data_IF_385550360357
#
_entry.id   IF_385550360357
#
_cell.length_a   1.000
_cell.length_b   1.000
_cell.length_c   1.000
_cell.angle_alpha   90.00
_cell.angle_beta   90.00
_cell.angle_gamma   90.00
#
_symmetry.space_group_name_H-M   'P 1'
#
loop_
_entity.id
_entity.type
_entity.pdbx_description
1 polymer ?
#
# COMPACT_ATOMS: atom_id res chain seq x y z
N UNK A 1 -2.01 -13.45 -25.90
CA UNK A 1 -1.65 -12.57 -24.90
C UNK A 1 -0.94 -11.21 -25.20
N UNK A 2 -1.87 -10.23 -24.91
CA UNK A 2 -1.59 -8.88 -25.05
C UNK A 2 -0.13 -8.38 -24.21
N UNK A 3 0.52 -8.39 -24.49
CA UNK A 3 1.79 -8.23 -23.62
C UNK A 3 1.64 -7.09 -22.68
N UNK A 4 1.37 -7.02 -21.10
CA UNK A 4 0.76 -6.40 -20.66
C UNK A 4 2.32 -5.68 -19.57
N UNK A 5 2.40 -4.23 -20.72
CA UNK A 5 4.05 -3.26 -20.07
C UNK A 5 3.84 -3.24 -19.23
N UNK A 6 4.22 -3.69 -18.02
CA UNK A 6 4.40 -2.99 -16.97
C UNK A 6 5.33 -1.70 -16.51
N UNK A 7 4.66 -0.87 -16.58
CA UNK A 7 4.76 0.87 -16.00
C UNK A 7 5.22 0.82 -14.60
N UNK A 8 5.21 0.46 -13.85
CA UNK A 8 5.07 0.77 -12.34
C UNK A 8 5.08 -0.35 -11.64
N UNK A 9 6.04 -0.15 -10.19
CA UNK A 9 6.05 -1.40 -9.20
C UNK A 9 4.57 -0.95 -8.55
N UNK A 10 4.43 -1.97 -7.76
CA UNK A 10 3.10 -2.17 -6.63
C UNK A 10 3.38 -1.36 -5.85
N UNK A 11 4.13 -0.64 -4.96
CA UNK A 11 4.37 0.17 -4.06
C UNK A 11 5.67 1.06 -4.81
N UNK A 12 5.46 2.29 -4.32
CA UNK A 12 6.11 3.32 -3.99
C UNK A 12 7.76 3.00 -3.61
N UNK A 13 7.75 2.38 -2.76
CA UNK A 13 8.82 2.51 -1.77
C UNK A 13 8.84 0.84 -1.09
N UNK A 14 10.01 0.08 -1.03
CA UNK A 14 10.14 -1.10 0.14
C UNK A 14 10.29 -0.78 1.32
N UNK A 15 9.15 -1.44 1.81
CA UNK A 15 9.07 -1.44 3.26
C UNK A 15 10.57 -2.56 4.01
N UNK A 16 10.86 -1.45 5.07
CA UNK A 16 12.00 -1.79 5.68
C UNK A 16 11.49 -2.15 7.36
N UNK A 17 11.27 -3.30 7.64
CA UNK A 17 11.54 -3.31 9.19
C UNK A 17 12.51 -2.78 10.11
N UNK A 18 12.85 -1.65 10.65
CA UNK A 18 14.28 -0.83 11.52
C UNK A 18 13.82 -1.23 13.25
N UNK A 19 13.15 -1.45 13.60
CA UNK A 19 12.68 -1.19 14.53
C UNK A 19 13.56 -2.86 15.26
N UNK A 20 14.57 -2.61 16.04
CA UNK A 20 15.19 -4.41 16.50
C UNK A 20 15.00 -3.75 17.85
N UNK A 21 14.60 -3.25 18.85
CA UNK A 21 14.41 -2.98 20.48
C UNK A 21 13.94 -3.83 21.18
N UNK A 22 13.48 -3.85 21.84
CA UNK A 22 12.51 -4.64 23.37
C UNK A 22 11.23 -5.38 22.27
N UNK A 23 11.55 -6.99 21.76
CA UNK A 23 9.49 -7.21 21.76
C UNK A 23 8.71 -6.65 22.92
N UNK A 24 7.81 -6.09 21.93
CA UNK A 24 6.60 -6.03 22.86
C UNK A 24 5.31 -6.81 23.09
N UNK A 25 5.05 -6.75 24.11
CA UNK A 25 3.63 -7.50 24.63
C UNK A 25 2.46 -7.00 24.13
N UNK A 26 2.41 -5.74 23.21
CA UNK A 26 1.57 -5.35 22.68
C UNK A 26 1.20 -4.82 20.84
N UNK A 27 0.66 -5.53 20.25
CA UNK A 27 0.62 -4.55 19.11
C UNK A 27 0.12 -3.35 18.81
N UNK A 28 -0.84 -2.80 20.08
CA UNK A 28 -0.66 -1.14 19.57
C UNK A 28 0.94 -0.60 19.87
N UNK A 29 1.77 -0.79 20.69
CA UNK A 29 2.83 -0.68 20.76
C UNK A 29 3.87 -0.80 19.80
N UNK A 30 4.17 -1.89 18.93
CA UNK A 30 4.00 -2.57 17.67
C UNK A 30 4.31 -1.48 16.25
N UNK A 31 2.45 -1.19 16.25
CA UNK A 31 1.87 -0.63 15.42
C UNK A 31 2.82 0.84 14.90
N UNK A 32 3.41 2.02 16.08
CA UNK A 32 3.82 3.01 16.13
C UNK A 32 5.02 2.51 15.59
N UNK A 33 5.67 1.72 15.57
CA UNK A 33 6.87 1.52 14.68
C UNK A 33 6.90 0.89 13.40
N UNK A 34 6.08 0.22 12.89
CA UNK A 34 5.67 -0.62 11.78
C UNK A 34 4.82 0.64 10.88
N UNK A 35 4.05 1.90 11.59
CA UNK A 35 3.34 2.78 10.36
C UNK A 35 4.49 3.29 9.96
N UNK A 36 5.52 4.19 10.44
CA UNK A 36 6.86 4.75 9.76
C UNK A 36 7.59 3.61 8.93
N UNK A 37 7.76 2.32 9.02
CA UNK A 37 8.75 1.88 8.30
C UNK A 37 7.96 1.12 7.13
N UNK A 38 6.45 1.15 7.31
CA UNK A 38 6.10 0.97 5.85
C UNK A 38 5.27 2.34 5.19
N UNK A 39 5.93 3.59 5.44
CA UNK A 39 5.19 5.04 5.09
C UNK A 39 4.50 5.16 4.86
N UNK A 40 3.61 4.94 6.36
CA UNK A 40 2.06 4.93 6.57
C UNK A 40 0.96 4.20 5.52
N UNK A 41 1.97 3.28 4.78
CA UNK A 41 0.71 2.45 3.63
C UNK A 41 0.91 1.02 4.22
N UNK A 42 -0.17 0.30 3.85
CA UNK A 42 -0.43 -0.89 3.61
C UNK A 42 0.41 -1.65 3.11
N UNK A 43 0.81 -2.62 4.25
CA UNK A 43 2.17 -3.70 3.31
C UNK A 43 1.61 -4.30 2.23
N UNK A 44 0.46 -4.41 1.56
CA UNK A 44 0.06 -5.26 0.42
C UNK A 44 -0.52 -4.79 -0.74
N UNK A 45 -1.39 -3.60 -0.78
CA UNK A 45 -1.93 -3.34 -1.90
C UNK A 45 -1.18 -1.65 -1.80
N UNK A 46 -0.23 -1.30 -1.14
CA UNK A 46 0.43 0.80 -0.92
C UNK A 46 -0.72 1.58 -0.76
N UNK A 47 -1.89 0.77 -0.37
CA UNK A 47 -2.87 1.77 -0.21
C UNK A 47 -2.40 3.19 1.04
N UNK A 48 -2.51 4.15 0.88
CA UNK A 48 -2.19 5.33 2.38
C UNK A 48 -3.07 5.23 3.04
N UNK A 49 -2.54 5.43 4.52
CA UNK A 49 -3.46 5.76 5.19
C UNK A 49 -4.38 7.38 5.24
N UNK A 50 -3.64 7.83 4.58
CA UNK A 50 -4.24 9.51 4.56
C UNK A 50 -5.78 9.05 4.24
N UNK A 51 -6.08 8.18 3.10
CA UNK A 51 -7.28 8.41 2.79
C UNK A 51 -7.68 7.34 3.20
N UNK A 52 -7.51 6.19 3.74
CA UNK A 52 -8.56 5.18 4.40
C UNK A 52 -8.49 5.30 6.49
N UNK A 53 -9.30 6.18 6.30
CA UNK A 53 -9.39 6.45 8.29
C UNK A 53 -8.52 7.06 8.56
N UNK A 54 -7.00 6.92 8.25
CA UNK A 54 -5.81 7.43 9.10
C UNK A 54 -4.96 6.11 9.89
N UNK A 55 -4.15 6.34 10.82
CA UNK A 55 -3.54 5.51 11.36
C UNK A 55 -4.83 4.37 12.33
N UNK A 56 -5.06 5.31 12.69
CA UNK A 56 -6.33 4.17 13.44
C UNK A 56 -7.43 2.99 12.98
N UNK A 57 -7.61 2.88 11.49
CA UNK A 57 -8.20 2.48 10.74
C UNK A 57 -7.38 0.82 10.03
N UNK A 58 -6.06 1.32 10.14
CA UNK A 58 -4.90 0.43 9.90
C UNK A 58 -4.55 -0.69 10.98
N UNK A 59 -4.15 -1.66 10.67
CA UNK A 59 -4.04 -2.95 11.55
C UNK A 59 -2.67 -3.18 11.62
N UNK A 60 -2.43 -3.97 12.74
CA UNK A 60 -0.82 -4.85 13.29
C UNK A 60 -1.46 -6.59 12.68
N UNK A 61 -1.33 -6.37 10.66
CA UNK A 61 -1.12 -7.71 10.77
C UNK A 61 -0.08 -9.29 10.93
N UNK A 62 -0.10 -9.90 11.23
CA UNK A 62 0.70 -10.87 11.23
C UNK A 62 0.66 -11.85 9.90
N UNK A 63 2.17 -11.34 9.41
CA UNK A 63 2.06 -12.62 8.34
C UNK A 63 2.19 -13.90 8.38
N UNK A 64 2.91 -14.43 8.85
CA UNK A 64 2.49 -15.94 9.64
C UNK A 64 1.16 -15.89 10.68
N UNK A 65 0.46 -16.32 10.28
CA UNK A 65 -0.72 -16.38 11.15
C UNK A 65 -0.49 -16.35 13.23
N UNK A 66 -0.66 -15.81 13.69
CA UNK A 66 -0.40 -15.88 15.41
C UNK A 66 -1.81 -17.12 15.74
N UNK A 67 -2.78 -17.45 14.90
CA UNK A 67 -3.61 -18.21 15.98
C UNK A 67 -2.36 -20.08 14.91
N UNK A 68 -2.27 -19.93 14.32
CA UNK A 68 -1.19 -21.60 13.64
C UNK A 68 0.73 -21.13 14.67
N UNK A 69 0.79 -20.07 14.57
CA UNK A 69 2.23 -19.52 15.15
C UNK A 69 2.26 -18.78 16.51
N UNK A 70 2.10 -19.32 17.49
CA UNK A 70 1.60 -18.31 18.60
C UNK A 70 3.13 -17.38 18.75
N UNK A 71 4.15 -18.34 19.08
CA UNK A 71 5.41 -17.47 19.44
C UNK A 71 5.96 -16.47 18.54
N UNK A 72 5.56 -16.05 17.48
CA UNK A 72 5.72 -15.30 16.84
C UNK A 72 4.66 -13.89 16.63
N UNK A 73 3.77 -14.09 17.71
CA UNK A 73 2.20 -12.88 17.86
C UNK A 73 2.87 -11.69 18.22
N UNK A 74 4.32 -11.60 18.73
CA UNK A 74 5.42 -10.17 19.32
C UNK A 74 6.21 -10.18 18.35
N UNK A 75 6.89 -10.82 17.47
CA UNK A 75 7.88 -11.01 16.85
C UNK A 75 8.01 -9.93 15.70
N UNK A 76 8.86 -8.68 15.96
CA UNK A 76 8.52 -7.72 14.81
C UNK A 76 8.34 -8.02 13.67
N UNK A 77 9.92 -8.99 13.14
CA UNK A 77 10.00 -9.33 11.71
C UNK A 77 8.68 -10.39 11.29
N UNK A 78 7.63 -10.85 12.17
CA UNK A 78 6.59 -11.38 11.84
C UNK A 78 5.11 -10.43 11.24
N UNK A 79 5.14 -9.10 11.63
CA UNK A 79 4.20 -8.03 11.94
C UNK A 79 4.57 -7.08 10.28
N UNK A 80 3.03 -6.50 10.11
CA UNK A 80 3.15 -6.03 9.27
C UNK A 80 2.29 -4.75 9.47
N UNK A 81 2.30 -3.67 8.80
CA UNK A 81 1.23 -2.06 8.74
C UNK A 81 0.49 -2.66 7.51
N UNK A 82 -1.01 -3.01 7.83
CA UNK A 82 -2.06 -3.57 6.79
C UNK A 82 -3.37 -2.55 7.14
N UNK A 83 -4.30 -2.18 5.91
CA UNK A 83 -5.45 -1.58 5.93
C UNK A 83 -6.24 -2.92 6.26
N UNK A 84 -7.43 -2.17 6.46
CA UNK A 84 -8.65 -3.54 6.91
C UNK A 84 -8.68 -4.19 6.01
N UNK A 85 -9.00 -3.72 5.13
CA UNK A 85 -9.91 -5.07 3.51
C UNK A 85 -8.37 -6.35 3.18
N UNK A 86 -7.21 -5.71 3.10
CA UNK A 86 -5.82 -6.60 3.20
C UNK A 86 -5.91 -7.48 4.36
N UNK A 87 -5.95 -7.03 5.77
CA UNK A 87 -5.75 -7.17 6.88
C UNK A 87 -7.13 -8.36 6.99
N UNK A 88 -8.11 -8.21 7.17
CA UNK A 88 -9.40 -8.96 6.62
C UNK A 88 -9.84 -10.46 5.58
N UNK A 89 -8.85 -9.70 4.33
CA UNK A 89 -8.63 -10.89 3.32
C UNK A 89 -7.48 -11.75 3.45
N UNK A 90 -6.61 -11.45 3.92
CA UNK A 90 -5.20 -12.46 4.77
C UNK A 90 -5.99 -13.40 5.47
N UNK A 91 -6.59 -12.67 6.68
CA UNK A 91 -7.31 -13.05 7.79
C UNK A 91 -5.76 -14.13 8.35
N UNK A 92 -6.40 -15.71 8.93
CA UNK A 92 -5.06 -16.61 9.26
C UNK A 92 -4.77 -17.80 8.07
N UNK A 93 -4.83 -17.05 6.78
CA UNK A 93 -4.70 -18.11 5.78
C UNK A 93 -2.96 -18.35 5.47
N UNK A 94 -2.61 -19.55 5.35
CA UNK A 94 -1.32 -19.90 5.60
C UNK A 94 -1.47 -21.27 4.81
N UNK A 95 -0.30 -21.29 3.65
CA UNK A 95 -0.90 -22.57 2.77
C UNK A 95 0.41 -23.98 3.70
N UNK A 96 1.90 -23.24 4.15
CA UNK A 96 2.22 -24.45 4.41
C UNK A 96 1.98 -25.30 5.94
N UNK A 97 2.97 -26.21 6.73
CA UNK A 97 3.01 -26.42 7.39
C UNK A 97 3.75 -25.90 8.99
N UNK A 98 4.84 -25.00 8.65
CA UNK A 98 5.36 -24.32 9.48
C UNK A 98 5.43 -22.87 8.78
N UNK A 99 6.06 -22.06 9.91
CA UNK A 99 6.36 -20.95 9.37
C UNK A 99 7.31 -20.11 8.88
N UNK A 100 8.41 -21.17 8.16
CA UNK A 100 8.92 -20.92 6.47
C UNK A 100 8.25 -21.35 5.45
N UNK A 101 7.23 -21.91 5.81
CA UNK A 101 6.62 -22.32 4.60
C UNK A 101 5.54 -21.83 3.74
N UNK A 102 5.57 -20.20 3.63
CA UNK A 102 4.77 -19.62 2.90
C UNK A 102 4.14 -19.62 1.88
N UNK A 103 5.02 -20.36 0.93
CA UNK A 103 4.72 -20.36 -0.39
C UNK A 103 4.43 -22.11 -0.91
N UNK A 104 3.84 -22.99 -1.14
CA UNK A 104 3.97 -23.57 -2.52
C UNK A 104 3.46 -24.34 -3.71
N UNK A 105 4.33 -24.52 -4.39
CA UNK A 105 3.80 -23.58 -5.91
C UNK A 105 3.35 -22.56 -5.86
N UNK A 106 2.17 -22.48 -6.68
CA UNK A 106 1.80 -21.03 -6.88
C UNK A 106 0.54 -20.75 -6.07
N UNK A 107 0.87 -21.25 -4.79
CA UNK A 107 -0.06 -21.01 -4.02
C UNK A 107 0.91 -20.18 -2.68
N UNK A 108 -0.06 -19.50 -2.22
CA UNK A 108 0.62 -18.71 -0.73
C UNK A 108 0.77 -16.79 -0.75
N UNK A 109 1.70 -17.17 0.36
CA UNK A 109 1.58 -15.28 0.51
C UNK A 109 3.26 -15.26 0.36
N UNK A 110 3.95 -13.98 -0.60
CA UNK A 110 5.31 -13.24 0.04
C UNK A 110 5.34 -12.46 0.99
N UNK A 111 6.02 -12.53 1.62
CA UNK A 111 6.58 -10.85 2.44
C UNK A 111 6.76 -9.68 2.16
N UNK A 112 5.94 -8.66 1.58
CA UNK A 112 6.02 -7.83 1.33
C UNK A 112 7.45 -6.97 1.70
N UNK A 113 8.11 -7.09 2.16
CA UNK A 113 9.46 -6.96 3.01
C UNK A 113 10.37 -7.39 1.90
N UNK A 114 10.32 -8.36 1.39
CA UNK A 114 10.99 -9.36 0.38
C UNK A 114 11.23 -8.70 -1.02
N UNK A 115 11.87 -8.80 -1.59
CA UNK A 115 12.07 -8.49 -2.78
C UNK A 115 11.25 -9.54 -3.79
N UNK A 116 11.44 -10.41 -3.75
CA UNK A 116 10.45 -11.20 -4.02
C UNK A 116 9.00 -10.94 -4.76
N UNK A 117 8.61 -10.28 -3.44
CA UNK A 117 6.72 -9.48 -3.82
C UNK A 117 6.77 -9.09 -5.16
N UNK A 118 7.51 -8.11 -5.38
CA UNK A 118 7.85 -7.21 -6.45
C UNK A 118 7.95 -8.29 -7.82
N UNK A 119 8.44 -9.44 -7.99
CA UNK A 119 8.04 -10.04 -9.30
C UNK A 119 7.10 -10.64 -9.42
N UNK A 120 6.00 -10.26 -8.33
CA UNK A 120 4.87 -11.09 -8.58
C UNK A 120 3.63 -10.17 -9.00
N UNK A 121 3.60 -8.81 -8.54
CA UNK A 121 2.60 -8.16 -8.38
C UNK A 121 3.30 -6.53 -9.17
N UNK A 122 2.72 -6.18 -10.13
CA UNK A 122 2.88 -4.49 -10.24
C UNK A 122 1.66 -3.81 -10.36
N UNK A 123 2.02 -2.28 -11.18
CA UNK A 123 0.45 -1.90 -11.29
C UNK A 123 0.82 -1.64 -13.46
N UNK A 124 -0.52 -1.24 -13.74
CA UNK A 124 -0.73 -1.39 -14.67
C UNK A 124 -0.46 0.76 -15.19
N UNK A 125 -0.51 1.04 -16.46
CA UNK A 125 -0.28 2.27 -16.67
C UNK A 125 -1.82 3.36 -16.10
N UNK A 126 -2.53 2.49 -15.83
CA UNK A 126 -3.32 3.35 -15.27
C UNK A 126 -3.37 3.62 -13.66
N UNK A 127 -2.52 2.87 -13.18
CA UNK A 127 -2.39 2.33 -11.29
C UNK A 127 -3.45 1.53 -11.09
N UNK A 128 -3.32 0.56 -11.44
CA UNK A 128 -4.51 -0.57 -11.48
C UNK A 128 -3.38 -1.87 -11.13
N UNK A 129 -3.90 -2.69 -10.32
CA UNK A 129 -3.04 -3.57 -9.86
C UNK A 129 -2.99 -4.98 -10.31
N UNK A 130 -2.18 -5.34 -10.79
CA UNK A 130 -1.69 -6.48 -11.77
C UNK A 130 -1.23 -7.65 -11.50
N UNK A 131 -1.19 -8.67 -11.42
CA UNK A 131 -0.53 -9.93 -11.32
C UNK A 131 0.46 -10.56 -12.31
N UNK A 132 1.71 -10.60 -12.21
CA UNK A 132 2.88 -10.88 -12.92
C UNK A 132 3.06 -12.38 -13.63
N UNK A 133 2.59 -13.62 -12.28
CA UNK A 133 2.68 -14.79 -11.90
C UNK A 133 1.37 -15.63 -11.74
N UNK A 134 1.54 -16.48 -12.14
CA UNK A 134 0.58 -17.34 -10.88
C UNK A 134 0.80 -17.74 -9.55
N UNK A 135 1.46 -17.39 -8.87
CA UNK A 135 1.89 -17.09 -7.53
C UNK A 135 1.35 -15.49 -7.31
N UNK A 136 1.50 -14.28 -8.12
CA UNK A 136 0.84 -13.52 -8.01
C UNK A 136 -0.52 -13.46 -8.31
N UNK A 137 -1.16 -14.00 -9.29
CA UNK A 137 -3.00 -14.05 -9.20
C UNK A 137 -3.34 -14.99 -8.16
N UNK A 138 -2.50 -15.73 -7.14
CA UNK A 138 -3.26 -15.92 -6.21
C UNK A 138 -3.23 -15.07 -5.06
N UNK A 139 -2.24 -14.41 -5.05
CA UNK A 139 -1.99 -12.97 -3.87
C UNK A 139 -2.55 -12.23 -4.52
N UNK A 140 -3.14 -11.90 -6.08
CA UNK A 140 -4.17 -10.58 -6.20
C UNK A 140 -5.47 -11.42 -5.91
N UNK A 141 -6.18 -12.04 -5.74
CA UNK A 141 -7.60 -12.54 -5.71
C UNK A 141 -7.45 -12.66 -4.50
N UNK A 142 -6.85 -13.29 -3.16
CA UNK A 142 -6.94 -13.87 -2.10
C UNK A 142 -7.10 -12.65 -1.22
N UNK A 143 -5.81 -11.37 -1.56
CA UNK A 143 -5.78 -10.25 -1.38
C UNK A 143 -6.95 -8.89 -1.56
N UNK A 144 -8.01 -9.98 -2.49
CA UNK A 144 -8.84 -8.98 -3.18
C UNK A 144 -8.18 -7.49 -3.47
N UNK A 145 -6.97 -7.49 -4.15
CA UNK A 145 -6.58 -6.49 -5.04
C UNK A 145 -7.16 -5.55 -6.43
N UNK A 146 -8.21 -6.71 -6.49
CA UNK A 146 -9.14 -6.24 -7.68
C UNK A 146 -10.10 -5.17 -7.25
N UNK A 147 -9.92 -4.96 -6.12
CA UNK A 147 -10.95 -3.78 -5.63
C UNK A 147 -10.66 -2.83 -6.06
N UNK A 148 -11.82 -1.77 -6.63
CA UNK A 148 -11.63 -0.39 -7.53
C UNK A 148 -10.72 0.11 -6.27
N UNK A 149 -11.13 0.23 -5.21
CA UNK A 149 -11.20 1.61 -4.31
C UNK A 149 -9.38 1.55 -4.40
N UNK A 150 -8.51 0.03 -4.55
CA UNK A 150 -6.24 0.24 -4.64
C UNK A 150 -6.64 0.84 -6.00
N UNK A 151 -7.24 1.25 -6.74
CA UNK A 151 -6.98 1.87 -8.00
C UNK A 151 -7.27 3.49 -7.78
N UNK A 152 -8.54 3.96 -7.24
CA UNK A 152 -8.85 4.86 -6.70
C UNK A 152 -7.74 5.92 -5.78
N UNK A 153 -7.74 4.96 -4.51
CA UNK A 153 -6.60 5.53 -3.46
C UNK A 153 -5.24 5.88 -4.09
N UNK A 154 -4.95 4.54 -4.85
CA UNK A 154 -3.34 5.09 -6.18
C UNK A 154 -3.14 6.45 -6.50
N UNK A 155 -4.20 6.57 -7.68
CA UNK A 155 -4.43 8.02 -8.08
C UNK A 155 -4.91 9.14 -7.60
N UNK A 156 -5.59 9.11 -6.44
CA UNK A 156 -5.46 10.28 -5.70
C UNK A 156 -4.38 10.66 -5.15
N UNK A 157 -3.88 9.55 -4.52
CA UNK A 157 -2.57 10.03 -3.81
C UNK A 157 -1.33 10.33 -5.05
N UNK A 158 -1.35 10.05 -6.42
CA UNK A 158 -0.51 10.55 -7.38
C UNK A 158 -0.94 11.68 -7.68
N UNK A 159 -1.83 12.02 -7.46
CA UNK A 159 -2.76 13.51 -8.27
C UNK A 159 -2.51 14.43 -7.05
N UNK A 160 -2.73 14.03 -5.67
CA UNK A 160 -1.65 15.17 -4.55
C UNK A 160 -0.59 15.17 -4.28
N UNK A 161 0.16 14.16 -4.56
CA UNK A 161 1.83 14.94 -4.71
C UNK A 161 2.13 15.55 -5.18
N UNK A 162 1.32 15.29 -6.71
CA UNK A 162 1.51 17.00 -7.72
C UNK A 162 1.22 18.04 -7.68
N UNK A 163 -0.10 17.92 -6.63
CA UNK A 163 -0.62 19.46 -6.31
C UNK A 163 -0.34 19.67 -5.39
N UNK A 164 0.63 19.27 -4.55
CA UNK A 164 1.54 19.75 -2.87
C UNK A 164 2.42 20.57 -4.14
N UNK A 165 2.88 19.87 -5.27
CA UNK A 165 4.63 19.92 -5.66
C UNK A 165 4.13 21.64 -6.02
N UNK A 166 3.01 21.30 -7.29
CA UNK A 166 2.98 22.87 -8.06
C UNK A 166 2.80 23.98 -6.69
N UNK A 167 1.91 23.61 -5.59
CA UNK A 167 1.44 24.49 -4.74
C UNK A 167 2.70 24.99 -4.53
N UNK A 168 3.74 23.99 -3.69
CA UNK A 168 5.32 24.60 -3.41
C UNK A 168 6.01 25.62 -4.72
N UNK A 169 5.67 25.20 -5.76
CA UNK A 169 6.29 25.85 -6.88
C UNK A 169 6.21 27.35 -7.32
N UNK A 170 4.77 27.31 -6.92
CA UNK A 170 3.83 28.90 -7.01
C UNK A 170 4.27 29.49 -6.16
N UNK A 171 4.21 28.91 -4.98
CA UNK A 171 4.67 29.92 -3.58
C UNK A 171 6.21 30.82 -3.99
N UNK A 172 7.18 29.76 -4.79
CA UNK A 172 8.72 29.98 -4.36
C UNK A 172 9.01 31.16 -5.68
N UNK A 173 7.92 30.80 -6.70
CA UNK A 173 8.20 31.52 -7.69
C UNK A 173 7.62 33.41 -7.72
N UNK A 174 6.31 32.96 -6.73
CA UNK A 174 5.54 34.50 -6.42
C UNK A 174 6.85 35.27 -5.22
N UNK A 175 7.44 34.38 -3.77
CA UNK A 175 8.48 35.34 -3.68
C UNK A 175 9.34 35.36 -4.14
N UNK A 176 9.71 35.11 -5.57
CA UNK A 176 10.99 36.03 -5.91
C UNK A 176 10.40 37.01 -7.15
N UNK A 177 9.20 37.23 -7.45
CA UNK A 177 8.24 37.90 -8.39
C UNK A 177 8.13 37.83 -9.55
N UNK A 178 8.42 36.18 -9.78
CA UNK A 178 8.35 35.44 -11.24
C UNK A 178 6.61 35.59 -11.70
N UNK A 179 6.76 35.55 -12.88
CA UNK A 179 5.31 34.88 -13.65
C UNK A 179 4.76 33.76 -13.05
N UNK A 180 3.47 32.96 -12.59
CA UNK A 180 3.05 32.14 -12.39
C UNK A 180 1.66 31.55 -12.50
N UNK A 181 1.20 32.52 -13.27
CA UNK A 181 -0.10 32.60 -14.40
C UNK A 181 -0.41 31.20 -14.98
N UNK A 182 0.49 30.80 -15.98
CA UNK A 182 0.54 29.03 -16.38
C UNK A 182 0.35 27.92 -15.46
N UNK A 183 1.16 28.20 -14.17
CA UNK A 183 1.61 27.29 -13.01
C UNK A 183 0.14 27.23 -12.19
N UNK A 184 -0.63 28.43 -12.18
CA UNK A 184 -1.70 28.26 -11.60
C UNK A 184 -3.14 27.62 -12.05
N UNK A 185 -3.04 27.70 -13.35
CA UNK A 185 -4.16 27.35 -14.16
C UNK A 185 -4.14 25.35 -14.37
N UNK A 186 -2.60 24.88 -14.31
CA UNK A 186 -2.27 23.74 -14.38
C UNK A 186 -2.65 23.26 -12.70
N UNK A 187 -2.18 24.06 -11.78
CA UNK A 187 -2.46 23.39 -10.34
C UNK A 187 -4.64 23.49 -10.26
N UNK A 188 -5.11 24.75 -10.73
CA UNK A 188 -6.64 23.98 -10.83
C UNK A 188 -7.24 23.04 -11.36
N UNK A 189 -6.90 22.51 -12.27
CA UNK A 189 -6.95 21.79 -13.37
C UNK A 189 -6.63 20.56 -11.94
N UNK A 190 -5.55 20.09 -11.58
CA UNK A 190 -5.09 19.40 -10.84
C UNK A 190 -5.97 19.09 -9.31
N UNK A 191 -6.33 20.38 -9.10
CA UNK A 191 -7.17 20.51 -7.90
C UNK A 191 -8.83 19.84 -8.41
N UNK A 192 -9.44 20.24 -9.49
CA UNK A 192 -10.62 19.59 -10.47
C UNK A 192 -10.10 17.95 -10.29
N UNK A 193 -9.05 17.64 -11.02
CA UNK A 193 -9.14 15.95 -10.90
C UNK A 193 -9.07 15.46 -9.40
N UNK A 194 -8.47 15.94 -8.35
CA UNK A 194 -8.37 15.41 -7.00
C UNK A 194 -9.71 15.28 -6.63
N UNK A 195 -10.56 16.26 -6.76
CA UNK A 195 -12.14 16.21 -6.48
C UNK A 195 -12.49 15.13 -7.25
N UNK A 196 -12.87 15.14 -8.47
CA UNK A 196 -13.29 14.01 -9.15
C UNK A 196 -12.97 12.79 -8.39
N UNK A 197 -11.24 12.42 -8.36
CA UNK A 197 -10.97 11.10 -7.58
C UNK A 197 -11.59 11.08 -6.18
N UNK A 198 -11.67 12.05 -5.66
CA UNK A 198 -12.47 11.36 -4.18
C UNK A 198 -14.03 11.66 -4.08
N UNK A 199 -14.50 12.19 -5.03
CA UNK A 199 -16.04 11.85 -5.43
C UNK A 199 -15.71 10.46 -5.71
N UNK A 200 -15.42 9.93 -6.54
CA UNK A 200 -14.84 8.53 -6.99
C UNK A 200 -15.19 7.17 -5.30
N UNK A 201 -14.21 7.73 -4.76
CA UNK A 201 -13.87 7.02 -3.03
C UNK A 201 -15.11 7.20 -2.61
N UNK A 202 -15.76 8.13 -2.45
CA UNK A 202 -16.79 8.37 -1.49
C UNK A 202 -17.94 7.70 -1.75
N UNK A 203 -17.96 7.42 -3.36
CA UNK A 203 -18.88 6.24 -3.66
C UNK A 203 -19.02 5.04 -3.58
N UNK A 204 -17.01 4.59 -3.74
CA UNK A 204 -17.33 3.16 -3.93
C UNK A 204 -17.19 2.69 -2.22
N UNK A 205 -17.15 3.58 -1.32
CA UNK A 205 -17.31 2.96 -0.02
C UNK A 205 -18.46 3.42 0.62
N UNK A 206 -19.49 3.94 -0.02
CA UNK A 206 -20.88 4.02 -0.08
C UNK A 206 -21.59 2.88 0.38
#
# INVERSE_FOLDING_TARGET
MKEIKIKKPIKIRKPTRSYTGIMWITNGTNKKYLAPDFDNRCAYCDDSDEYSGGYNSFHVEHFAPKEKFKHLEFTYDNLLYSCSYCNISKSNKWIGSNENESVLGNKGFIDPCNDDYYNHLGRDQNGNIISLTPLGEYIYYELKLYLKRHFILYNLDQINIRRRALKAKIKEKEEHGEDTRKLVKVHRLVCEIFCDYYDLLVKEEA
#
